data_IF_198427973973
#
_entry.id   IF_198427973973
#
_cell.length_a   1.000
_cell.length_b   1.000
_cell.length_c   1.000
_cell.angle_alpha   90.00
_cell.angle_beta   90.00
_cell.angle_gamma   90.00
#
_symmetry.space_group_name_H-M   'P 1'
#
loop_
_entity.id
_entity.type
_entity.pdbx_description
1 polymer ?
#
# COMPACT_ATOMS: atom_id res chain seq x y z
N UNK A 1 -12.99 4.98 -10.91
CA UNK A 1 -12.47 5.86 -12.18
C UNK A 1 -11.16 5.84 -11.46
N UNK A 2 -9.97 6.15 -12.22
CA UNK A 2 -8.69 6.22 -12.32
C UNK A 2 -9.22 8.05 -11.34
N UNK A 3 -7.55 8.37 -10.71
CA UNK A 3 -7.74 9.96 -10.33
C UNK A 3 -7.26 10.50 -11.41
N UNK A 4 -6.52 9.87 -12.69
CA UNK A 4 -5.81 10.51 -13.71
C UNK A 4 -7.07 11.39 -14.56
N UNK A 5 -8.43 9.98 -14.67
CA UNK A 5 -9.31 10.30 -15.06
C UNK A 5 -10.56 11.90 -14.58
N UNK A 6 -10.41 11.00 -13.69
CA UNK A 6 -11.51 12.62 -12.65
C UNK A 6 -10.88 13.99 -12.79
N UNK A 7 -9.47 13.55 -12.52
CA UNK A 7 -8.44 15.16 -12.80
C UNK A 7 -9.17 16.11 -14.19
N UNK A 8 -8.86 14.73 -15.36
CA UNK A 8 -9.85 15.18 -16.34
C UNK A 8 -11.38 15.98 -16.52
N UNK A 9 -11.76 15.35 -15.83
CA UNK A 9 -13.23 16.15 -15.70
C UNK A 9 -13.06 17.41 -14.66
N UNK A 10 -12.63 17.81 -14.00
CA UNK A 10 -12.03 18.57 -13.09
C UNK A 10 -11.79 19.86 -14.30
N UNK A 11 -10.65 19.35 -14.92
CA UNK A 11 -10.13 20.44 -15.83
C UNK A 11 -10.72 20.66 -16.90
N UNK A 12 -11.68 19.70 -17.55
CA UNK A 12 -12.61 20.11 -18.34
C UNK A 12 -14.26 20.90 -17.84
N UNK A 13 -14.09 21.12 -16.45
CA UNK A 13 -15.31 21.90 -16.02
C UNK A 13 -16.64 20.72 -16.17
N UNK A 14 -16.39 19.58 -16.04
CA UNK A 14 -17.38 18.57 -16.49
C UNK A 14 -18.03 17.78 -14.93
N UNK A 15 -17.01 18.42 -13.76
CA UNK A 15 -17.62 18.24 -12.39
C UNK A 15 -16.83 18.73 -11.53
N UNK A 16 -17.41 19.38 -10.57
CA UNK A 16 -16.55 20.40 -9.49
C UNK A 16 -16.03 20.07 -8.58
N UNK A 17 -15.05 20.02 -7.78
CA UNK A 17 -14.56 19.99 -6.88
C UNK A 17 -15.52 19.41 -5.52
N UNK A 18 -16.29 20.28 -5.38
CA UNK A 18 -17.20 20.41 -4.47
C UNK A 18 -18.50 19.32 -4.77
N UNK A 19 -18.93 19.28 -6.31
CA UNK A 19 -19.94 17.76 -6.24
C UNK A 19 -19.30 16.55 -6.06
N UNK A 20 -17.53 16.34 -6.68
CA UNK A 20 -17.09 15.41 -6.13
C UNK A 20 -16.80 15.31 -4.74
N UNK A 21 -16.79 15.96 -4.15
CA UNK A 21 -16.69 15.53 -2.82
C UNK A 21 -18.22 15.42 -2.16
N UNK A 22 -18.70 15.87 -1.93
CA UNK A 22 -20.45 15.60 -1.96
C UNK A 22 -20.65 13.94 -2.35
N UNK A 23 -20.18 14.07 -4.14
CA UNK A 23 -20.55 12.76 -3.91
C UNK A 23 -20.01 11.60 -3.16
N UNK A 24 -18.87 12.03 -3.28
CA UNK A 24 -17.64 11.26 -2.33
C UNK A 24 -18.37 10.73 -0.49
N UNK A 25 -18.57 11.71 -0.23
CA UNK A 25 -19.05 11.91 1.33
C UNK A 25 -20.27 11.37 1.34
N UNK A 26 -21.63 11.27 0.53
CA UNK A 26 -22.74 10.46 0.15
C UNK A 26 -22.04 9.15 0.06
N UNK A 27 -21.16 8.83 -0.60
CA UNK A 27 -20.76 7.48 -0.88
C UNK A 27 -20.73 6.68 0.75
N UNK A 28 -19.70 7.52 1.74
CA UNK A 28 -19.40 7.28 2.82
C UNK A 28 -20.57 6.99 3.84
N UNK A 29 -21.75 8.14 3.69
CA UNK A 29 -22.88 7.72 5.01
C UNK A 29 -23.54 6.81 4.77
N UNK A 30 -23.74 6.18 2.98
CA UNK A 30 -24.78 5.26 2.57
C UNK A 30 -24.23 3.86 2.87
N UNK A 31 -22.88 4.08 2.93
CA UNK A 31 -22.34 2.35 2.64
C UNK A 31 -20.87 2.20 3.94
N UNK A 32 -20.52 2.98 4.05
CA UNK A 32 -18.83 2.46 5.68
C UNK A 32 -19.87 2.24 6.30
N UNK A 33 -21.31 1.90 6.96
CA UNK A 33 -21.81 1.33 7.80
C UNK A 33 -21.57 -0.49 7.61
N UNK A 34 -21.47 -0.89 6.40
CA UNK A 34 -21.45 -2.00 5.93
C UNK A 34 -19.63 -2.34 5.43
N UNK A 35 -18.94 -0.99 4.90
CA UNK A 35 -17.46 -1.37 4.56
C UNK A 35 -16.78 -1.07 5.99
N UNK A 36 -16.83 -0.25 6.62
CA UNK A 36 -16.25 0.12 7.79
C UNK A 36 -14.87 0.38 7.44
N UNK A 37 -14.41 0.94 6.29
CA UNK A 37 -13.17 1.73 5.42
C UNK A 37 -12.83 2.76 6.27
N UNK A 38 -13.57 3.74 6.95
CA UNK A 38 -13.02 4.47 7.53
C UNK A 38 -13.65 5.05 9.26
N UNK A 39 -12.72 5.25 10.25
CA UNK A 39 -12.86 5.32 11.19
C UNK A 39 -12.87 6.99 11.87
N UNK A 40 -13.10 7.77 10.75
CA UNK A 40 -13.22 8.85 11.49
C UNK A 40 -13.24 9.53 10.04
N UNK A 41 -14.12 11.12 9.72
CA UNK A 41 -14.85 11.51 8.71
C UNK A 41 -15.21 13.16 9.13
N UNK A 42 -14.72 13.92 8.26
CA UNK A 42 -14.49 15.33 8.98
C UNK A 42 -15.07 16.14 7.30
N UNK A 43 -16.94 15.97 7.10
CA UNK A 43 -17.39 16.10 6.00
C UNK A 43 -17.26 18.40 5.72
N UNK A 44 -17.12 18.81 7.15
CA UNK A 44 -16.96 20.18 6.71
C UNK A 44 -16.21 20.24 6.45
N UNK A 45 -14.59 19.92 7.23
CA UNK A 45 -13.50 20.57 6.68
C UNK A 45 -13.12 20.11 4.96
N UNK A 46 -13.95 18.96 4.75
CA UNK A 46 -13.33 18.63 3.18
C UNK A 46 -14.29 19.50 2.29
N UNK A 47 -15.20 19.82 2.98
CA UNK A 47 -16.19 20.99 1.83
C UNK A 47 -15.61 22.63 2.00
N UNK A 48 -15.11 22.85 2.71
CA UNK A 48 -13.96 23.98 2.57
C UNK A 48 -13.07 24.06 1.50
N UNK A 49 -12.51 22.47 1.90
CA UNK A 49 -10.87 22.30 1.01
C UNK A 49 -11.91 22.26 -0.71
N UNK A 50 -12.37 21.63 -0.62
CA UNK A 50 -13.40 21.67 -1.79
C UNK A 50 -13.85 23.35 -2.47
N UNK A 51 -14.13 23.93 -1.79
CA UNK A 51 -15.12 25.11 -2.09
C UNK A 51 -13.65 26.26 -2.54
N UNK A 52 -12.11 25.80 -1.82
CA UNK A 52 -11.56 26.56 -1.83
C UNK A 52 -11.12 26.13 -3.50
N UNK A 53 -10.69 24.83 -3.50
CA UNK A 53 -10.32 24.05 -5.16
C UNK A 53 -11.29 24.74 -5.90
N UNK A 54 -12.60 24.95 -5.82
CA UNK A 54 -13.47 24.93 -6.79
C UNK A 54 -13.30 26.51 -7.31
N UNK A 55 -13.22 27.32 -6.11
CA UNK A 55 -12.30 28.79 -6.38
C UNK A 55 -11.49 28.87 -7.38
N UNK A 56 -10.34 28.17 -7.07
CA UNK A 56 -9.11 28.21 -8.59
C UNK A 56 -9.53 27.22 -9.39
N UNK A 57 -10.21 27.36 -10.00
CA UNK A 57 -10.61 26.27 -10.82
C UNK A 57 -11.42 27.22 -11.75
N UNK A 58 -12.64 28.24 -10.77
CA UNK A 58 -13.46 29.22 -11.76
C UNK A 58 -12.69 30.41 -11.94
N UNK A 59 -11.14 30.99 -10.84
CA UNK A 59 -10.47 31.60 -11.56
C UNK A 59 -9.51 31.42 -12.60
N UNK A 60 -9.46 30.25 -13.19
CA UNK A 60 -8.37 29.63 -14.57
C UNK A 60 -7.39 29.20 -13.63
N UNK A 61 -6.95 29.46 -12.45
CA UNK A 61 -5.90 29.03 -11.71
C UNK A 61 -5.21 27.56 -10.50
N UNK A 62 -5.70 26.83 -11.45
CA UNK A 62 -5.60 25.21 -10.49
C UNK A 62 -4.29 25.08 -9.70
N UNK A 63 -3.94 24.30 -8.69
CA UNK A 63 -2.02 24.23 -8.49
C UNK A 63 -2.04 22.68 -9.22
N UNK A 64 -2.45 22.43 -9.86
CA UNK A 64 -2.21 21.21 -10.74
C UNK A 64 -3.14 20.09 -10.83
N UNK A 65 -2.60 19.09 -11.28
CA UNK A 65 -3.63 17.39 -11.45
C UNK A 65 -4.47 16.91 -10.23
N UNK A 66 -3.90 16.85 -9.14
CA UNK A 66 -4.17 16.76 -7.66
C UNK A 66 -5.28 17.58 -7.12
N UNK A 67 -5.28 19.13 -7.86
CA UNK A 67 -5.91 20.27 -7.01
C UNK A 67 -7.52 19.83 -7.50
N UNK A 68 -8.33 19.87 -5.63
CA UNK A 68 -9.73 19.44 -5.28
C UNK A 68 -9.85 17.77 -5.65
N UNK A 69 -8.76 16.75 -6.25
CA UNK A 69 -9.29 15.09 -6.00
C UNK A 69 -9.56 14.41 -4.21
N UNK A 70 -10.86 14.17 -3.29
CA UNK A 70 -10.54 13.82 -2.80
C UNK A 70 -9.53 12.20 -2.21
N UNK A 71 -8.95 12.20 -0.98
CA UNK A 71 -8.33 11.30 -0.76
C UNK A 71 -8.16 11.15 1.00
N UNK A 72 -7.99 10.04 0.67
CA UNK A 72 -7.90 9.48 2.72
C UNK A 72 -7.07 8.70 3.07
N UNK A 73 -6.34 9.20 4.27
CA UNK A 73 -5.23 8.65 4.97
C UNK A 73 -5.31 7.66 6.07
N UNK A 74 -4.40 6.94 6.58
CA UNK A 74 -4.52 5.76 7.13
C UNK A 74 -4.31 6.51 8.70
N UNK A 75 -5.11 5.59 9.60
CA UNK A 75 -5.12 5.99 11.02
C UNK A 75 -4.17 6.42 11.96
N UNK A 76 -2.95 6.04 11.09
CA UNK A 76 -1.80 6.09 11.69
C UNK A 76 -0.87 7.23 11.54
N UNK A 77 -0.98 8.48 10.36
CA UNK A 77 -0.78 9.16 9.71
C UNK A 77 -1.84 10.49 10.16
N UNK A 78 -1.10 11.49 11.08
CA UNK A 78 -1.04 12.50 11.67
C UNK A 78 -1.88 13.14 10.91
N UNK A 79 -2.89 14.12 11.04
CA UNK A 79 -3.91 14.99 10.26
C UNK A 79 -4.18 16.09 11.45
N UNK A 80 -3.84 17.29 11.37
CA UNK A 80 -4.01 18.11 12.76
C UNK A 80 -5.20 18.37 12.94
N UNK A 81 -5.08 18.16 14.38
CA UNK A 81 -6.60 18.33 15.18
C UNK A 81 -8.02 17.42 14.83
N UNK A 82 -7.47 16.23 13.95
CA UNK A 82 -7.86 14.82 14.02
C UNK A 82 -7.93 13.94 15.30
N UNK A 83 -8.35 12.79 15.36
CA UNK A 83 -8.38 11.77 16.15
C UNK A 83 -7.55 11.05 15.57
N UNK A 84 -6.40 10.12 15.75
CA UNK A 84 -5.39 9.61 15.49
C UNK A 84 -5.94 8.06 16.33
N UNK A 85 -5.88 7.09 16.40
CA UNK A 85 -5.68 5.60 17.16
C UNK A 85 -4.96 4.72 16.82
N UNK A 86 -3.86 4.77 15.27
CA UNK A 86 -3.18 3.31 15.01
C UNK A 86 -3.92 2.80 15.46
N UNK A 87 -5.25 2.19 15.22
CA UNK A 87 -5.90 1.28 15.19
C UNK A 87 -5.80 0.48 16.46
N UNK A 88 -5.75 1.50 17.66
CA UNK A 88 -5.39 0.87 18.85
C UNK A 88 -7.10 1.37 19.54
N UNK A 89 -7.28 0.90 21.18
CA UNK A 89 -8.24 1.48 21.83
C UNK A 89 -8.36 2.67 22.42
N UNK A 90 -7.18 3.91 22.24
CA UNK A 90 -7.19 5.03 22.50
C UNK A 90 -6.77 5.99 21.45
N UNK A 91 -6.78 7.08 21.60
CA UNK A 91 -6.98 8.13 20.64
C UNK A 91 -5.77 9.45 20.46
N UNK A 92 -5.00 9.85 20.66
CA UNK A 92 -4.31 10.99 20.41
C UNK A 92 -4.79 12.03 18.92
N UNK A 93 -4.10 13.30 19.32
CA UNK A 93 -4.36 14.44 18.53
C UNK A 93 -3.15 14.74 18.45
N UNK A 94 -2.85 15.31 17.35
CA UNK A 94 -1.61 15.78 16.86
C UNK A 94 -1.73 17.42 16.56
N UNK A 95 -1.33 18.33 16.68
CA UNK A 95 -1.92 19.79 16.46
C UNK A 95 -0.73 20.28 15.35
N UNK A 96 -0.14 19.38 14.55
CA UNK A 96 0.71 19.40 13.32
C UNK A 96 0.22 18.26 12.54
N UNK A 97 0.02 18.05 10.95
CA UNK A 97 -0.08 17.43 10.34
C UNK A 97 1.44 17.00 10.06
N UNK A 98 1.53 15.67 9.76
CA UNK A 98 2.80 14.86 9.13
C UNK A 98 3.20 15.45 8.03
N UNK A 99 4.00 15.35 7.43
CA UNK A 99 4.70 15.81 6.94
C UNK A 99 4.33 15.52 5.19
N UNK A 100 3.84 14.53 4.95
CA UNK A 100 2.88 13.94 3.83
C UNK A 100 1.46 14.09 3.66
N UNK A 101 0.91 14.44 4.68
CA UNK A 101 -0.27 15.48 4.72
C UNK A 101 -0.44 16.57 4.73
N UNK A 102 0.83 17.00 4.71
CA UNK A 102 1.61 18.86 4.58
C UNK A 102 1.43 18.61 2.91
N UNK A 103 2.20 17.81 2.37
CA UNK A 103 2.37 17.97 1.22
C UNK A 103 1.12 18.01 0.52
N UNK A 104 0.24 16.85 0.51
CA UNK A 104 -1.08 16.63 0.09
C UNK A 104 -1.93 17.91 -0.08
N UNK A 105 -1.98 18.94 1.52
CA UNK A 105 -2.36 20.19 1.42
C UNK A 105 -2.08 21.14 0.26
N UNK A 106 -0.74 21.10 0.00
CA UNK A 106 0.13 22.06 -1.04
C UNK A 106 -0.29 21.42 -2.10
N UNK A 107 -1.14 20.52 -2.54
CA UNK A 107 -1.25 20.22 -3.90
C UNK A 107 -2.43 20.68 -4.08
N UNK A 108 -3.53 21.13 -3.30
CA UNK A 108 -4.97 21.36 -2.81
C UNK A 108 -6.01 20.35 -3.00
N UNK A 109 -5.45 18.98 -2.60
CA UNK A 109 -6.32 18.03 -2.28
C UNK A 109 -6.83 17.80 -0.95
N UNK A 110 -8.52 17.21 -1.26
CA UNK A 110 -9.33 17.41 -0.56
C UNK A 110 -8.88 15.90 1.10
N UNK A 111 -8.54 16.09 2.26
CA UNK A 111 -9.05 14.91 2.72
C UNK A 111 -10.01 14.93 3.37
N UNK A 112 -10.43 13.45 3.18
CA UNK A 112 -12.26 13.22 3.49
C UNK A 112 -11.77 12.69 4.99
N UNK A 113 -10.95 11.95 5.33
CA UNK A 113 -11.03 11.13 6.70
C UNK A 113 -10.21 10.28 6.51
N UNK A 114 -10.30 9.10 8.06
CA UNK A 114 -8.87 8.26 8.72
C UNK A 114 -9.01 7.17 8.18
N UNK A 115 -8.49 6.07 7.28
CA UNK A 115 -9.15 4.67 7.36
C UNK A 115 -8.63 3.84 8.07
N UNK A 116 -9.58 3.10 8.66
CA UNK A 116 -9.38 1.76 9.66
C UNK A 116 -8.06 1.00 9.08
N UNK A 117 -7.84 0.55 10.05
CA UNK A 117 -6.20 -0.38 10.08
C UNK A 117 -6.24 -1.81 10.96
N UNK A 118 -5.81 -2.35 10.61
CA UNK A 118 -5.30 -3.03 11.36
C UNK A 118 -4.59 -2.53 12.81
N UNK A 119 -5.10 -3.46 14.17
CA UNK A 119 -3.98 -2.83 15.52
C UNK A 119 -2.53 -2.46 15.38
N UNK A 120 -1.83 -1.89 15.54
CA UNK A 120 -0.71 -0.82 15.67
C UNK A 120 0.14 -1.14 14.44
N UNK A 121 -0.93 -1.41 13.22
CA UNK A 121 -0.41 -2.11 12.31
C UNK A 121 0.35 -3.61 12.12
N UNK A 122 -0.08 -4.42 13.13
CA UNK A 122 0.92 -5.56 13.36
C UNK A 122 0.01 -6.58 13.20
N UNK A 123 -1.10 -6.15 12.05
CA UNK A 123 -1.26 -7.90 11.07
C UNK A 123 -1.61 -7.51 10.24
N UNK A 124 -2.30 -8.34 9.17
CA UNK A 124 -2.79 -8.40 7.81
C UNK A 124 -4.02 -8.98 7.01
N UNK A 125 -4.94 -8.87 8.20
CA UNK A 125 -6.01 -9.45 8.13
C UNK A 125 -7.87 -8.53 8.22
N UNK A 126 -7.34 -7.43 8.57
CA UNK A 126 -8.34 -6.29 8.07
C UNK A 126 -9.05 -6.60 9.18
N UNK A 127 -9.13 -6.91 10.47
CA UNK A 127 -10.03 -7.01 11.80
C UNK A 127 -8.88 -6.43 13.12
N UNK A 128 -9.93 -5.56 13.13
CA UNK A 128 -9.50 -4.22 14.42
C UNK A 128 -10.62 -4.71 15.58
N UNK A 129 -10.04 -5.18 16.63
CA UNK A 129 -10.78 -5.25 18.11
C UNK A 129 -11.72 -4.42 18.42
N UNK A 130 -11.24 -2.90 18.38
CA UNK A 130 -11.31 -1.72 18.64
C UNK A 130 -12.22 -1.54 17.65
N UNK A 131 -12.03 -1.14 16.42
CA UNK A 131 -12.63 -0.32 15.42
C UNK A 131 -13.31 -1.45 14.35
N UNK A 132 -13.88 -2.91 14.59
CA UNK A 132 -14.34 -3.69 13.70
C UNK A 132 -13.71 -4.59 12.36
N UNK A 133 -14.32 -5.34 11.86
CA UNK A 133 -13.84 -5.57 10.62
C UNK A 133 -13.58 -4.51 9.19
N UNK A 134 -13.00 -4.57 8.53
CA UNK A 134 -12.98 -3.99 7.52
C UNK A 134 -13.51 -4.98 5.99
N UNK A 135 -14.31 -5.10 5.41
CA UNK A 135 -14.97 -5.92 4.28
C UNK A 135 -14.26 -5.54 3.01
N UNK A 136 -14.27 -6.70 2.03
CA UNK A 136 -13.75 -6.26 0.78
C UNK A 136 -14.60 -5.95 -0.07
N UNK A 137 -14.72 -4.51 -0.47
CA UNK A 137 -16.29 -4.37 -1.02
C UNK A 137 -16.13 -4.62 -2.76
N UNK A 138 -15.57 -4.85 -3.20
CA UNK A 138 -15.73 -6.16 -4.22
C UNK A 138 -15.92 -7.65 -3.76
N UNK A 139 -15.70 -8.21 -3.05
CA UNK A 139 -16.09 -9.13 -2.79
C UNK A 139 -16.02 -9.45 -0.67
N UNK A 140 -18.18 -8.92 -1.22
CA UNK A 140 -19.09 -9.38 0.16
C UNK A 140 -18.12 -10.60 1.09
N UNK A 141 -18.04 -10.84 1.73
CA UNK A 141 -17.46 -11.82 3.01
C UNK A 141 -16.23 -12.46 2.89
N UNK A 142 -15.65 -11.30 1.92
CA UNK A 142 -14.12 -11.84 2.11
C UNK A 142 -13.20 -10.23 2.94
N UNK A 143 -11.84 -10.85 3.16
CA UNK A 143 -10.99 -10.20 3.68
C UNK A 143 -10.78 -8.96 2.89
N UNK A 144 -10.45 -7.32 3.06
CA UNK A 144 -9.79 -6.58 2.31
C UNK A 144 -7.98 -6.50 2.61
N UNK A 145 -7.55 -7.22 3.48
CA UNK A 145 -6.35 -7.27 3.77
C UNK A 145 -5.99 -6.14 4.66
N UNK A 146 -4.69 -6.27 5.03
CA UNK A 146 -3.98 -5.31 5.94
C UNK A 146 -2.20 -5.32 5.82
N UNK A 147 -1.82 -4.13 6.83
CA UNK A 147 -2.44 -3.21 7.69
C UNK A 147 -3.26 -1.88 7.38
N UNK A 148 -3.55 -1.86 6.34
CA UNK A 148 -3.78 -0.67 5.22
C UNK A 148 -4.88 -0.55 4.83
N UNK A 149 -6.03 -1.89 5.74
CA UNK A 149 -7.15 -2.65 4.90
C UNK A 149 -8.08 -1.34 4.56
N UNK A 150 -8.29 -0.43 5.46
CA UNK A 150 -9.49 0.33 5.17
C UNK A 150 -9.42 1.83 4.01
N UNK A 151 -7.45 1.54 3.99
CA UNK A 151 -7.12 2.39 3.17
C UNK A 151 -7.52 1.75 1.55
N UNK A 152 -7.40 0.52 1.47
CA UNK A 152 -7.71 -0.41 0.11
C UNK A 152 -9.14 0.02 0.09
N UNK A 153 -9.98 -0.34 1.02
CA UNK A 153 -11.44 -0.70 0.66
C UNK A 153 -12.26 0.78 0.67
N UNK A 154 -11.25 1.98 0.95
CA UNK A 154 -12.04 3.38 1.03
C UNK A 154 -12.15 3.32 -0.54
N UNK A 155 -10.67 3.28 -1.09
CA UNK A 155 -10.31 2.88 -2.87
C UNK A 155 -11.50 2.22 -3.79
N UNK A 156 -11.56 1.27 -3.48
CA UNK A 156 -11.84 0.05 -4.03
C UNK A 156 -13.81 0.41 -3.87
N UNK A 157 -14.01 1.11 -2.88
CA UNK A 157 -15.31 1.33 -2.55
C UNK A 157 -16.00 2.78 -3.43
N UNK A 158 -14.94 3.30 -3.86
CA UNK A 158 -15.39 4.54 -4.26
C UNK A 158 -15.74 5.82 -3.51
N UNK A 159 -14.80 5.69 -1.97
CA UNK A 159 -14.93 6.96 -1.43
C UNK A 159 -14.26 7.69 -1.53
N UNK A 160 -12.84 7.75 -2.20
CA UNK A 160 -12.50 8.90 -2.39
C UNK A 160 -11.25 7.85 -3.72
N UNK A 161 -10.23 8.86 -4.19
CA UNK A 161 -10.09 8.62 -5.41
C UNK A 161 -8.64 7.91 -5.06
N UNK A 162 -7.81 8.14 -4.54
CA UNK A 162 -6.94 7.44 -3.59
C UNK A 162 -6.37 7.56 -1.82
N UNK A 163 -6.34 7.00 -1.69
CA UNK A 163 -5.71 6.49 0.06
C UNK A 163 -3.94 6.51 0.14
N UNK A 164 -3.60 7.11 1.14
CA UNK A 164 -2.39 6.58 1.54
C UNK A 164 -2.57 5.45 2.93
N UNK A 165 -1.75 4.56 2.67
CA UNK A 165 -1.20 3.84 3.82
C UNK A 165 0.35 3.50 4.29
N UNK A 166 0.61 2.56 5.41
CA UNK A 166 2.32 2.22 5.73
C UNK A 166 2.20 0.54 5.33
N UNK A 167 3.36 0.91 4.70
CA UNK A 167 4.08 -0.49 4.36
C UNK A 167 5.29 -1.25 4.96
N UNK A 168 5.39 -2.03 5.92
CA UNK A 168 6.61 -2.51 7.29
C UNK A 168 6.79 -3.83 6.09
N UNK A 169 6.07 -4.72 5.62
CA UNK A 169 6.19 -6.07 5.41
C UNK A 169 5.55 -6.42 4.00
N UNK A 170 4.39 -5.42 4.08
CA UNK A 170 3.09 -5.51 2.31
C UNK A 170 1.84 -4.75 2.83
N UNK A 171 2.05 -3.86 4.09
CA UNK A 171 0.74 -3.24 4.49
C UNK A 171 0.27 -1.87 3.56
N UNK A 172 1.13 -1.82 2.31
CA UNK A 172 0.63 -0.98 1.31
C UNK A 172 0.06 -2.20 0.06
N UNK A 173 0.33 -3.39 -0.47
CA UNK A 173 0.80 -4.21 -1.60
C UNK A 173 -0.64 -5.13 -1.21
N UNK A 174 -0.43 -5.91 -0.25
CA UNK A 174 -1.35 -6.84 0.04
C UNK A 174 -2.68 -5.91 0.31
N UNK A 175 -3.15 -5.23 1.09
CA UNK A 175 -4.58 -5.18 0.83
C UNK A 175 -5.19 -4.66 -0.65
N UNK A 176 -4.06 -3.81 -1.07
CA UNK A 176 -4.48 -3.67 -2.86
C UNK A 176 -4.75 -4.59 -3.43
N UNK A 177 -3.72 -5.65 -3.61
CA UNK A 177 -3.70 -6.93 -4.23
C UNK A 177 -4.91 -7.72 -3.66
N UNK A 178 -5.51 -7.64 -2.57
CA UNK A 178 -6.32 -8.69 -2.45
C UNK A 178 -7.79 -7.35 -2.98
N UNK A 179 -8.12 -6.45 -3.10
CA UNK A 179 -9.33 -5.39 -3.52
C UNK A 179 -9.01 -5.30 -5.19
N UNK A 180 -7.90 -5.73 -5.53
CA UNK A 180 -8.08 -5.73 -7.24
C UNK A 180 -7.51 -4.08 -7.36
N UNK A 181 -6.14 -3.40 -6.81
CA UNK A 181 -5.78 -2.10 -6.30
C UNK A 181 -4.60 -1.90 -6.79
N UNK A 182 -3.77 -0.98 -7.25
CA UNK A 182 -2.24 -0.67 -7.16
C UNK A 182 -1.89 0.29 -5.92
N UNK A 183 -0.77 -0.46 -5.40
CA UNK A 183 -0.80 -0.25 -4.45
C UNK A 183 0.84 0.07 -4.28
N UNK A 184 1.54 1.24 -4.06
CA UNK A 184 2.93 1.02 -4.22
C UNK A 184 3.66 1.50 -2.84
N UNK A 185 4.79 0.97 -2.64
CA UNK A 185 6.02 0.90 -1.63
C UNK A 185 7.22 1.58 -2.04
N UNK A 186 7.35 3.04 -1.99
CA UNK A 186 8.49 4.15 -2.36
C UNK A 186 9.55 2.77 -1.71
N UNK A 187 10.99 3.51 -2.35
CA UNK A 187 12.08 3.18 -1.53
C UNK A 187 12.12 3.96 -0.23
N UNK A 188 13.06 3.16 0.83
CA UNK A 188 12.87 3.55 2.37
C UNK A 188 13.54 4.97 2.11
N UNK A 189 13.33 5.84 3.39
CA UNK A 189 13.69 7.18 3.31
C UNK A 189 13.08 7.78 1.83
N UNK A 190 12.42 7.35 1.06
CA UNK A 190 12.14 8.41 0.04
C UNK A 190 11.11 9.20 0.41
N UNK A 191 10.23 8.99 0.77
CA UNK A 191 9.35 10.03 1.51
C UNK A 191 9.35 9.99 2.82
N UNK A 192 9.13 11.51 3.87
CA UNK A 192 9.44 11.38 5.10
C UNK A 192 8.30 10.74 5.42
N UNK A 193 8.32 9.93 7.05
CA UNK A 193 7.39 9.42 7.67
C UNK A 193 7.52 10.23 9.09
N UNK A 194 7.54 11.38 9.41
CA UNK A 194 7.45 12.72 10.36
C UNK A 194 5.92 12.50 10.33
N UNK A 195 5.50 12.06 11.61
CA UNK A 195 4.25 12.71 11.68
C UNK A 195 3.79 11.34 11.75
N UNK A 196 4.11 10.05 11.36
CA UNK A 196 3.34 8.39 11.54
C UNK A 196 3.82 8.12 12.29
N UNK A 197 2.63 7.16 13.09
CA UNK A 197 3.14 6.02 14.42
C UNK A 197 3.78 5.18 13.38
N UNK A 198 5.34 4.97 13.79
CA UNK A 198 5.97 4.21 13.25
C UNK A 198 5.71 2.54 13.97
N UNK A 199 6.05 1.72 13.37
CA UNK A 199 6.07 -0.39 13.69
C UNK A 199 7.14 -0.39 13.82
N UNK A 200 8.18 -0.08 12.21
CA UNK A 200 9.53 -0.70 12.64
C UNK A 200 10.44 0.20 11.36
N UNK A 201 11.07 1.53 12.03
CA UNK A 201 11.29 2.50 11.47
C UNK A 201 12.53 2.28 9.86
N UNK A 202 13.00 0.98 10.24
CA UNK A 202 13.74 0.83 9.43
C UNK A 202 13.29 -0.19 8.32
N UNK A 203 12.03 -0.11 8.10
CA UNK A 203 11.62 -0.99 7.27
C UNK A 203 9.92 -0.34 6.86
N UNK A 204 9.57 0.68 7.75
CA UNK A 204 8.44 1.06 7.35
C UNK A 204 8.58 2.48 6.08
N UNK A 205 7.72 2.18 5.28
CA UNK A 205 7.60 2.98 3.79
C UNK A 205 6.14 3.57 4.17
N UNK A 206 5.38 5.27 3.41
CA UNK A 206 4.22 5.60 3.28
C UNK A 206 4.39 5.46 1.76
N UNK A 207 3.31 5.01 1.42
CA UNK A 207 2.66 4.68 0.12
C UNK A 207 1.25 4.86 -0.62
N UNK A 208 1.06 5.26 -1.80
CA UNK A 208 -0.22 5.38 -2.15
C UNK A 208 -0.87 4.10 -2.86
N UNK A 209 -2.11 3.85 -2.23
CA UNK A 209 -2.77 2.97 -3.06
C UNK A 209 -4.21 3.38 -4.16
N UNK A 210 -4.28 3.43 -4.84
CA UNK A 210 -4.78 3.59 -6.30
C UNK A 210 -5.37 2.99 -7.03
N UNK A 211 -6.18 2.97 -8.58
CA UNK A 211 -6.57 2.11 -9.03
C UNK A 211 -6.26 2.02 -11.07
N UNK A 212 -4.58 2.55 -11.00
CA UNK A 212 -3.81 2.32 -12.12
C UNK A 212 -2.38 3.09 -11.17
N UNK A 213 -1.11 2.32 -12.31
CA UNK A 213 0.00 2.79 -11.98
C UNK A 213 -0.32 4.66 -12.44
N UNK A 214 -0.69 5.10 -13.43
CA UNK A 214 -0.67 6.22 -13.97
C UNK A 214 -1.09 7.32 -12.59
N UNK A 215 -2.21 6.77 -11.66
CA UNK A 215 -2.31 7.20 -11.00
C UNK A 215 -1.23 7.52 -9.54
N UNK A 216 -0.87 6.09 -9.36
CA UNK A 216 0.62 6.23 -8.52
C UNK A 216 1.64 6.85 -9.08
N UNK A 217 2.33 7.24 -10.12
CA UNK A 217 3.14 7.92 -10.62
C UNK A 217 2.54 9.76 -10.57
N UNK A 218 1.59 9.90 -10.89
CA UNK A 218 1.05 11.20 -10.92
C UNK A 218 1.02 11.70 -8.46
N UNK A 219 0.84 11.39 -8.21
CA UNK A 219 0.80 11.69 -6.62
C UNK A 219 2.21 11.36 -5.98
N UNK A 220 2.83 10.30 -6.70
CA UNK A 220 4.15 10.47 -6.62
C UNK A 220 5.11 11.38 -6.94
N UNK A 221 5.07 12.17 -8.33
CA UNK A 221 5.50 13.06 -8.94
C UNK A 221 5.36 13.96 -7.92
N UNK A 222 4.45 14.42 -7.06
CA UNK A 222 3.67 15.40 -6.62
C UNK A 222 4.08 15.55 -5.39
N UNK A 223 4.27 14.66 -4.55
CA UNK A 223 4.28 13.87 -3.50
C UNK A 223 5.74 13.81 -2.85
N UNK A 224 6.36 13.36 -4.23
CA UNK A 224 8.21 13.20 -3.95
C UNK A 224 8.59 14.94 -3.94
N UNK A 225 8.38 15.41 -5.05
CA UNK A 225 9.05 17.10 -5.28
C UNK A 225 9.96 16.17 -6.09
N UNK A 226 9.79 15.27 -7.02
CA UNK A 226 10.66 14.65 -8.76
C UNK A 226 10.11 14.82 -9.65
N UNK A 227 11.09 15.46 -10.23
CA UNK A 227 10.32 15.15 -11.72
C UNK A 227 10.54 13.56 -12.39
N UNK A 228 9.15 13.14 -11.81
CA UNK A 228 9.44 11.87 -13.10
C UNK A 228 9.31 12.03 -14.38
N UNK A 229 10.39 12.12 -15.04
CA UNK A 229 10.65 12.07 -16.53
C UNK A 229 10.46 10.21 -16.69
N UNK A 230 9.03 10.07 -16.47
CA UNK A 230 8.86 9.14 -17.14
C UNK A 230 9.59 8.53 -18.66
N UNK A 231 10.86 8.71 -18.66
CA UNK A 231 11.29 8.01 -19.58
C UNK A 231 11.23 6.61 -20.13
N UNK A 232 9.77 6.14 -21.28
CA UNK A 232 9.36 5.08 -22.16
C UNK A 232 10.29 4.79 -22.44
N UNK A 233 11.11 3.28 -21.79
CA UNK A 233 12.05 2.62 -22.61
C UNK A 233 10.87 1.04 -23.03
N UNK A 234 11.32 1.39 -24.99
CA UNK A 234 10.73 0.05 -25.11
C UNK A 234 10.51 -1.13 -23.78
N UNK A 235 9.20 -1.93 -23.87
CA UNK A 235 9.63 -3.47 -23.19
C UNK A 235 9.91 -4.09 -23.38
N UNK A 236 10.70 -4.03 -25.33
CA UNK A 236 11.42 -5.01 -25.26
C UNK A 236 13.30 -5.03 -24.81
N UNK A 237 13.44 -4.11 -24.35
CA UNK A 237 14.80 -4.01 -23.13
C UNK A 237 14.51 -4.35 -21.90
N UNK A 238 13.49 -4.41 -21.45
CA UNK A 238 13.39 -4.51 -20.19
C UNK A 238 14.23 -5.83 -19.85
N UNK A 239 14.92 -5.84 -18.83
CA UNK A 239 15.76 -6.96 -18.03
C UNK A 239 15.48 -7.26 -16.77
N UNK A 240 14.13 -8.61 -16.97
CA UNK A 240 13.76 -8.91 -15.88
C UNK A 240 13.97 -10.27 -15.37
N UNK A 241 13.47 -11.11 -14.45
CA UNK A 241 13.29 -12.47 -14.00
C UNK A 241 12.55 -11.95 -12.60
N UNK A 242 12.07 -13.89 -12.12
CA UNK A 242 11.70 -14.45 -11.46
C UNK A 242 12.53 -14.97 -10.46
N UNK A 243 12.52 -14.67 -9.19
CA UNK A 243 13.21 -16.11 -7.83
C UNK A 243 13.42 -16.69 -8.46
N UNK A 244 14.47 -17.73 -8.26
CA UNK A 244 15.08 -19.24 -8.47
C UNK A 244 14.49 -20.18 -6.98
N UNK A 245 14.10 -19.41 -6.05
CA UNK A 245 13.65 -19.95 -5.21
C UNK A 245 11.88 -19.51 -4.66
N UNK A 246 11.38 -19.89 -5.98
CA UNK A 246 10.11 -19.38 -6.21
C UNK A 246 9.64 -20.99 -5.73
N UNK A 247 8.28 -21.31 -5.06
CA UNK A 247 7.80 -22.33 -4.75
C UNK A 247 6.51 -22.05 -5.43
N UNK A 248 6.00 -22.62 -6.31
CA UNK A 248 4.91 -22.93 -7.06
C UNK A 248 3.77 -23.75 -6.22
N UNK A 249 4.29 -24.70 -5.25
CA UNK A 249 3.31 -25.14 -4.44
C UNK A 249 3.18 -24.72 -3.19
N UNK A 250 3.81 -23.49 -2.93
CA UNK A 250 2.73 -22.42 -1.80
C UNK A 250 1.83 -21.10 -2.63
N UNK A 251 1.84 -21.35 -3.79
CA UNK A 251 0.31 -20.90 -4.38
C UNK A 251 -0.65 -21.33 -4.39
N UNK A 252 -1.98 -20.42 -4.16
CA UNK A 252 -3.13 -20.97 -4.71
C UNK A 252 -3.21 -20.72 -6.22
N UNK A 253 -4.30 -21.96 -6.47
CA UNK A 253 -4.14 -21.71 -7.82
C UNK A 253 -4.89 -20.27 -8.39
N UNK A 254 -5.81 -19.80 -7.45
CA UNK A 254 -6.16 -18.28 -8.05
C UNK A 254 -5.09 -17.36 -7.95
N UNK A 255 -4.04 -17.55 -7.66
CA UNK A 255 -2.68 -16.71 -7.64
C UNK A 255 -2.12 -17.28 -8.82
N UNK A 256 -1.83 -18.71 -9.03
CA UNK A 256 -0.71 -19.04 -9.90
C UNK A 256 -0.88 -18.85 -11.10
N UNK A 257 -2.22 -18.99 -11.49
CA UNK A 257 -2.99 -18.91 -12.67
C UNK A 257 -2.58 -17.87 -13.47
N UNK A 258 -3.20 -16.39 -13.11
CA UNK A 258 -2.71 -15.41 -13.76
C UNK A 258 -1.48 -14.99 -13.06
N UNK A 259 -0.45 -14.70 -12.62
CA UNK A 259 0.97 -14.92 -12.63
C UNK A 259 1.27 -15.39 -13.74
N UNK A 260 1.35 -16.68 -13.78
CA UNK A 260 2.28 -17.54 -15.28
C UNK A 260 1.68 -16.71 -16.28
N UNK A 261 0.50 -16.93 -16.10
CA UNK A 261 -0.54 -15.80 -17.60
C UNK A 261 0.54 -14.28 -17.65
N UNK A 262 0.50 -13.88 -16.73
CA UNK A 262 1.15 -12.45 -16.81
C UNK A 262 2.73 -12.39 -17.54
N UNK A 263 3.29 -13.65 -16.59
CA UNK A 263 4.41 -14.01 -17.01
C UNK A 263 5.13 -14.04 -18.42
N UNK A 264 3.98 -15.21 -19.11
CA UNK A 264 3.89 -15.87 -20.42
C UNK A 264 3.35 -14.53 -21.33
N UNK A 265 2.48 -13.52 -21.24
CA UNK A 265 2.44 -12.20 -21.93
C UNK A 265 3.35 -11.26 -22.05
N UNK A 266 4.60 -11.39 -20.86
CA UNK A 266 6.13 -10.48 -20.95
C UNK A 266 6.90 -11.12 -21.15
N UNK A 267 6.91 -12.40 -21.16
CA UNK A 267 8.16 -13.48 -21.67
C UNK A 267 7.69 -13.62 -23.70
N UNK A 268 6.11 -13.33 -23.97
CA UNK A 268 5.83 -13.25 -25.68
C UNK A 268 6.74 -11.77 -26.24
N UNK A 269 7.44 -10.59 -25.35
CA UNK A 269 7.95 -9.38 -25.81
C UNK A 269 9.39 -9.72 -25.26
N UNK A 270 9.91 -10.00 -24.21
CA UNK A 270 11.00 -9.95 -23.99
C UNK A 270 11.34 -11.38 -22.77
N UNK A 271 12.46 -11.96 -23.18
CA UNK A 271 12.59 -13.11 -22.13
C UNK A 271 13.08 -12.91 -20.71
N UNK A 272 12.68 -13.49 -19.90
CA UNK A 272 13.04 -13.60 -18.87
C UNK A 272 14.51 -13.97 -18.29
N UNK A 273 15.55 -13.63 -17.24
CA UNK A 273 16.45 -13.81 -16.94
C UNK A 273 17.19 -14.50 -15.88
N UNK A 274 17.74 -15.66 -15.83
CA UNK A 274 18.23 -16.48 -14.54
C UNK A 274 18.44 -15.11 -13.17
N UNK A 275 17.26 -15.33 -12.01
CA UNK A 275 17.63 -14.98 -10.62
C UNK A 275 17.71 -15.74 -9.73
N UNK A 276 19.12 -15.33 -9.00
CA UNK A 276 19.46 -16.57 -7.76
C UNK A 276 19.60 -16.29 -6.55
N UNK A 277 19.07 -16.76 -5.73
CA UNK A 277 19.33 -16.17 -4.41
C UNK A 277 19.65 -17.18 -3.94
N UNK A 278 20.38 -16.82 -2.48
CA UNK A 278 21.69 -17.86 -2.02
C UNK A 278 20.61 -17.92 -0.45
N UNK A 279 20.50 -16.99 0.20
CA UNK A 279 20.05 -17.10 1.36
C UNK A 279 18.57 -16.41 1.69
N UNK A 280 18.00 -15.99 0.78
CA UNK A 280 16.45 -15.28 0.96
C UNK A 280 15.74 -17.09 0.81
N UNK A 281 15.23 -16.98 2.29
CA UNK A 281 14.17 -18.17 2.59
C UNK A 281 12.77 -17.24 2.85
N UNK A 282 11.63 -17.05 2.00
CA UNK A 282 9.76 -16.20 2.30
C UNK A 282 9.54 -16.31 3.39
N UNK A 283 9.66 -17.17 4.24
CA UNK A 283 8.80 -17.74 5.59
C UNK A 283 9.66 -17.09 6.52
N UNK A 284 11.30 -17.46 6.27
CA UNK A 284 11.98 -17.57 7.32
C UNK A 284 12.50 -15.28 7.55
N UNK A 285 12.39 -14.53 6.80
CA UNK A 285 12.59 -13.38 6.14
C UNK A 285 11.39 -12.40 6.78
N UNK A 286 10.02 -13.24 6.09
CA UNK A 286 8.83 -12.64 6.95
C UNK A 286 9.01 -12.50 8.47
N UNK A 287 9.30 -13.65 9.11
CA UNK A 287 9.31 -14.10 10.44
C UNK A 287 10.06 -13.23 11.11
N UNK A 288 11.46 -13.16 10.51
CA UNK A 288 12.48 -11.88 11.05
C UNK A 288 12.06 -11.24 11.08
N UNK A 289 11.69 -10.30 9.62
CA UNK A 289 10.98 -8.90 9.85
C UNK A 289 10.01 -8.32 10.78
N UNK A 290 8.99 -9.74 11.19
CA UNK A 290 7.64 -9.65 12.23
C UNK A 290 8.52 -9.60 13.26
N UNK A 291 9.02 -10.49 13.81
CA UNK A 291 10.30 -10.36 15.12
C UNK A 291 10.94 -8.92 15.71
N UNK A 292 11.07 -8.51 14.33
CA UNK A 292 11.45 -7.19 14.95
C UNK A 292 10.89 -5.85 14.85
N UNK A 293 9.95 -6.11 14.68
CA UNK A 293 8.67 -5.28 14.49
C UNK A 293 7.87 -5.43 15.93
N UNK A 294 7.77 -6.81 16.66
CA UNK A 294 6.96 -6.73 17.41
C UNK A 294 7.96 -6.74 19.19
N UNK A 295 9.33 -6.69 18.68
CA UNK A 295 10.40 -6.12 19.60
C UNK A 295 10.36 -4.84 19.64
N UNK A 296 10.69 -4.10 18.38
CA UNK A 296 10.60 -2.64 18.35
C UNK A 296 9.48 -2.07 18.76
N UNK A 297 8.20 -2.43 18.84
CA UNK A 297 7.10 -1.69 19.28
C UNK A 297 6.91 -2.59 20.83
N UNK A 298 7.37 -3.37 21.40
CA UNK A 298 7.55 -3.62 22.69
C UNK A 298 8.48 -2.81 23.48
N UNK A 299 9.37 -1.91 23.10
CA UNK A 299 10.50 -1.41 23.80
C UNK A 299 10.15 0.08 23.48
N UNK A 300 9.76 1.05 22.31
CA UNK A 300 9.65 2.08 21.88
C UNK A 300 7.76 2.81 22.07
N UNK A 301 7.02 1.70 22.30
CA UNK A 301 5.41 2.04 22.18
C UNK A 301 5.25 2.82 23.61
N UNK A 302 4.55 3.87 24.46
CA UNK A 302 4.54 4.31 24.89
C UNK A 302 2.77 4.25 25.70
N UNK A 303 1.84 3.47 25.02
CA UNK A 303 0.61 3.93 25.26
C UNK A 303 0.42 2.68 26.36
N UNK A 304 -1.03 2.81 27.22
CA UNK A 304 -0.99 2.00 28.58
C UNK A 304 -1.10 0.63 27.96
N UNK A 305 -1.16 -0.20 28.91
CA UNK A 305 -1.89 -1.57 28.91
C UNK A 305 -2.87 -1.75 27.95
N UNK A 306 -3.83 -1.04 28.65
CA UNK A 306 -5.62 -0.80 28.43
C UNK A 306 -5.43 -0.31 27.08
N UNK A 307 -4.55 0.39 26.44
CA UNK A 307 -5.23 0.20 24.66
C UNK A 307 -4.81 -0.69 23.64
N UNK A 308 -4.41 -1.87 24.47
CA UNK A 308 -3.98 -3.13 23.68
C UNK A 308 -4.77 -4.64 23.43
N UNK A 309 -5.16 -5.08 22.83
CA UNK A 309 -5.86 -6.04 22.72
C UNK A 309 -5.08 -7.00 23.81
N UNK A 310 -5.68 -8.16 23.72
CA UNK A 310 -4.87 -9.47 24.16
C UNK A 310 -3.64 -9.92 22.83
N UNK A 311 -4.49 -9.75 21.65
CA UNK A 311 -3.63 -10.04 20.70
C UNK A 311 -2.09 -9.56 20.77
N UNK A 312 -2.02 -8.17 20.66
CA UNK A 312 -1.41 -7.16 20.53
C UNK A 312 -0.77 -7.57 21.71
N UNK A 313 -1.03 -7.18 22.87
CA UNK A 313 -0.49 -7.50 24.09
C UNK A 313 0.62 -8.72 24.02
N UNK A 314 0.04 -9.96 23.84
CA UNK A 314 0.88 -11.53 23.62
C UNK A 314 2.03 -10.73 22.41
N UNK A 315 1.59 -10.44 21.31
CA UNK A 315 2.59 -9.87 20.14
C UNK A 315 4.03 -9.54 20.88
N UNK A 316 3.71 -8.27 21.51
CA UNK A 316 4.64 -7.59 22.33
C UNK A 316 5.26 -7.78 23.01
N UNK A 317 4.76 -8.99 24.13
CA UNK A 317 5.57 -9.74 25.31
C UNK A 317 6.44 -11.27 24.55
N UNK A 318 5.56 -11.65 23.21
CA UNK A 318 6.87 -12.59 22.48
C UNK A 318 8.30 -11.50 21.96
N UNK A 319 8.17 -9.86 21.42
CA UNK A 319 9.09 -9.50 21.39
C UNK A 319 10.23 -9.11 22.24
N UNK A 320 9.34 -8.78 23.54
CA UNK A 320 10.11 -8.20 24.65
C UNK A 320 10.92 -9.29 25.40
N UNK A 321 10.07 -10.63 25.31
CA UNK A 321 10.80 -11.90 25.18
C UNK A 321 12.29 -12.41 24.37
N UNK A 322 12.37 -11.76 23.52
CA UNK A 322 13.15 -12.31 22.50
C UNK A 322 14.89 -12.18 23.21
N UNK A 323 15.28 -12.89 23.12
CA UNK A 323 16.74 -13.22 23.27
C UNK A 323 18.04 -12.65 22.62
N UNK A 324 18.70 -11.57 22.60
CA UNK A 324 19.50 -11.03 22.16
C UNK A 324 19.98 -11.83 20.81
N UNK A 325 20.40 -13.37 20.74
CA UNK A 325 20.79 -14.33 20.05
C UNK A 325 19.98 -14.08 19.08
N UNK A 326 18.45 -14.75 19.24
CA UNK A 326 17.15 -14.74 18.50
C UNK A 326 17.23 -13.33 17.28
N UNK A 327 17.22 -12.38 18.47
CA UNK A 327 17.02 -10.75 17.46
C UNK A 327 18.58 -11.06 16.57
N UNK A 328 19.53 -10.97 16.86
CA UNK A 328 20.95 -10.75 16.06
C UNK A 328 20.38 -11.90 14.51
N UNK A 329 20.30 -12.80 15.33
CA UNK A 329 19.54 -14.22 14.01
C UNK A 329 18.52 -13.46 13.44
N UNK A 330 17.56 -12.69 13.43
CA UNK A 330 16.67 -12.37 12.68
C UNK A 330 17.00 -10.98 11.63
N UNK A 331 18.18 -10.01 12.26
CA UNK A 331 18.40 -9.05 11.67
C UNK A 331 19.63 -9.49 10.88
N UNK A 332 20.14 -10.95 11.09
CA UNK A 332 21.20 -11.51 9.97
C UNK A 332 20.38 -11.69 8.99
N UNK A 333 19.24 -12.74 9.31
CA UNK A 333 18.77 -13.14 7.79
C UNK A 333 18.17 -12.00 7.07
N UNK A 334 17.59 -10.83 7.91
CA UNK A 334 17.34 -9.15 6.72
C UNK A 334 18.16 -8.83 5.96
N UNK A 335 19.65 -8.45 6.57
CA UNK A 335 20.62 -8.37 6.02
C UNK A 335 21.18 -9.29 4.48
N UNK A 336 21.08 -10.55 4.81
CA UNK A 336 21.76 -11.21 4.22
C UNK A 336 20.51 -11.52 2.82
N UNK A 337 19.07 -11.44 3.17
CA UNK A 337 18.10 -11.39 2.12
C UNK A 337 17.94 -9.60 1.43
N UNK A 338 18.70 -8.84 1.53
CA UNK A 338 18.67 -7.50 1.21
C UNK A 338 19.91 -7.62 0.40
N UNK A 339 20.74 -8.50 1.05
CA UNK A 339 22.31 -8.42 -0.21
C UNK A 339 22.29 -9.27 -1.62
N UNK A 340 21.45 -10.53 -0.91
CA UNK A 340 20.66 -11.38 -2.31
C UNK A 340 19.75 -10.58 -3.71
N UNK A 341 19.02 -9.61 -2.81
CA UNK A 341 18.04 -9.48 -3.60
C UNK A 341 18.61 -8.06 -4.50
N UNK A 342 19.32 -7.40 -3.83
CA UNK A 342 20.86 -6.06 -4.14
C UNK A 342 21.48 -6.33 -5.51
N UNK A 343 21.92 -7.88 -5.16
CA UNK A 343 22.84 -8.47 -5.77
C UNK A 343 22.32 -8.75 -7.19
N UNK A 344 20.98 -8.77 -6.98
CA UNK A 344 19.88 -9.42 -8.33
C UNK A 344 20.19 -8.39 -9.73
N UNK A 345 20.21 -7.12 -9.12
CA UNK A 345 19.83 -6.02 -9.87
C UNK A 345 21.45 -5.67 -10.98
N UNK A 346 22.37 -5.84 -10.13
CA UNK A 346 23.49 -5.87 -11.97
C UNK A 346 22.72 -6.42 -12.84
N UNK A 347 21.92 -7.63 -12.79
CA UNK A 347 21.72 -8.61 -13.41
C UNK A 347 20.46 -8.11 -14.55
N UNK A 348 19.47 -7.56 -13.73
CA UNK A 348 17.78 -7.48 -13.96
C UNK A 348 17.66 -5.87 -13.78
N UNK A 349 16.64 -4.82 -14.35
CA UNK A 349 16.15 -3.92 -13.98
C UNK A 349 14.72 -4.03 -13.34
N UNK A 350 14.36 -5.10 -13.08
CA UNK A 350 13.03 -5.50 -12.40
C UNK A 350 13.17 -6.83 -12.10
N UNK A 351 12.21 -7.50 -10.73
CA UNK A 351 12.07 -8.68 -10.32
C UNK A 351 10.71 -9.09 -10.46
N UNK A 352 10.31 -9.69 -10.80
CA UNK A 352 8.70 -10.29 -10.77
C UNK A 352 8.34 -11.42 -9.49
N UNK A 353 7.44 -10.93 -8.60
CA UNK A 353 6.85 -11.87 -8.15
C UNK A 353 5.18 -11.66 -7.64
N UNK A 354 4.67 -12.59 -7.54
CA UNK A 354 3.36 -12.86 -7.26
C UNK A 354 3.19 -11.45 -5.34
N UNK A 355 2.04 -10.86 -6.09
CA UNK A 355 2.51 -10.07 -4.49
C UNK A 355 1.64 -10.55 -3.18
N UNK A 356 1.22 -12.09 -3.09
CA UNK A 356 0.81 -12.43 -2.12
C UNK A 356 0.16 -13.99 -2.58
N UNK A 357 0.83 -15.52 -1.86
CA UNK A 357 0.64 -16.45 -2.37
C UNK A 357 -1.06 -17.47 -2.55
N UNK A 358 -2.15 -16.09 -1.98
CA UNK A 358 -3.46 -16.26 -2.24
C UNK A 358 -3.96 -14.90 -2.55
N UNK A 359 -5.06 -14.80 -3.26
CA UNK A 359 -6.17 -14.59 -3.11
C UNK A 359 -6.73 -13.90 -2.16
N UNK A 360 -7.40 -12.65 -1.81
CA UNK A 360 -8.71 -12.37 -0.70
C UNK A 360 -9.06 -13.79 0.17
N UNK A 361 -9.05 -13.54 1.19
CA UNK A 361 -9.54 -14.93 2.35
C UNK A 361 -11.38 -15.02 3.16
N UNK A 362 -11.77 -15.74 3.38
CA UNK A 362 -13.19 -15.64 4.27
C UNK A 362 -12.56 -14.95 5.17
N UNK A 363 -13.52 -13.81 5.79
CA UNK A 363 -13.27 -12.46 6.33
C UNK A 363 -13.52 -13.10 7.96
N UNK A 364 -14.15 -14.30 8.02
CA UNK A 364 -14.63 -14.86 9.22
C UNK A 364 -13.66 -16.13 9.76
N UNK A 365 -12.24 -16.23 8.84
CA UNK A 365 -11.49 -17.24 9.11
C UNK A 365 -9.85 -16.69 9.56
N UNK A 366 -9.13 -17.51 10.16
CA UNK A 366 -7.77 -16.83 10.52
C UNK A 366 -7.37 -16.35 9.48
N UNK A 367 -6.63 -15.51 9.30
CA UNK A 367 -5.44 -15.16 8.11
C UNK A 367 -4.59 -15.82 7.64
N UNK A 368 -4.57 -16.21 6.73
CA UNK A 368 -3.11 -17.32 6.43
C UNK A 368 -1.75 -16.61 6.81
N UNK A 369 -0.59 -17.80 7.36
CA UNK A 369 0.04 -17.15 7.95
C UNK A 369 1.47 -16.49 7.15
N UNK A 370 1.30 -16.86 5.88
CA UNK A 370 2.19 -16.86 4.42
C UNK A 370 2.12 -15.02 3.91
N UNK A 371 0.77 -14.42 4.14
CA UNK A 371 0.46 -13.38 2.68
C UNK A 371 1.93 -12.70 2.16
N UNK A 372 2.90 -11.67 3.77
CA UNK A 372 3.50 -11.28 3.71
C UNK A 372 5.07 -11.92 3.33
N UNK A 373 5.04 -13.11 3.16
CA UNK A 373 6.07 -14.32 2.53
C UNK A 373 6.89 -13.66 1.14
N UNK A 374 6.51 -12.92 0.28
CA UNK A 374 6.66 -12.37 -1.24
C UNK A 374 6.76 -10.46 -0.59
N UNK A 375 5.86 -10.19 -0.41
CA UNK A 375 6.24 -8.60 -0.04
C UNK A 375 7.53 -8.07 0.77
N UNK A 376 7.54 -9.05 2.13
CA UNK A 376 8.69 -8.57 2.90
C UNK A 376 9.99 -8.28 2.20
N UNK A 377 10.64 -8.98 1.25
CA UNK A 377 12.16 -9.21 0.67
C UNK A 377 11.91 -7.15 0.46
N UNK A 378 11.07 -6.48 -0.42
CA UNK A 378 11.27 -5.26 -0.88
C UNK A 378 11.41 -4.27 0.19
N UNK A 379 11.01 -4.33 1.74
CA UNK A 379 11.27 -3.79 2.79
C UNK A 379 12.39 -3.56 3.42
N UNK A 380 12.69 -5.21 3.45
CA UNK A 380 13.85 -5.84 3.62
C UNK A 380 14.87 -4.79 3.37
N UNK A 381 14.89 -4.90 1.49
CA UNK A 381 16.32 -4.35 1.01
C UNK A 381 16.32 -3.22 0.54
N UNK A 382 14.65 -2.29 1.22
CA UNK A 382 14.63 -0.84 1.04
C UNK A 382 14.12 -0.21 0.05
N UNK A 383 13.86 -1.56 -1.13
CA UNK A 383 14.00 -1.44 -2.72
C UNK A 383 12.19 -1.10 -2.56
N UNK A 384 11.86 -0.35 -4.03
CA UNK A 384 10.99 0.12 -4.54
C UNK A 384 10.11 -0.62 -4.97
N UNK A 385 8.55 -0.83 -4.58
CA UNK A 385 8.25 -2.02 -5.20
C UNK A 385 6.32 -1.88 -5.08
N UNK A 386 5.83 -2.13 -6.43
CA UNK A 386 4.48 -1.65 -6.79
C UNK A 386 3.61 -3.20 -6.96
N UNK A 387 2.51 -3.22 -6.50
CA UNK A 387 1.56 -4.47 -6.74
C UNK A 387 0.20 -3.70 -7.54
N UNK A 388 0.54 -4.44 -8.82
CA UNK A 388 -0.52 -3.89 -9.62
C UNK A 388 -1.52 -5.05 -9.75
N UNK A 389 -2.83 -5.02 -10.30
CA UNK A 389 -4.08 -6.47 -10.94
C UNK A 389 -3.20 -7.05 -11.37
N UNK A 390 -3.55 -8.74 -11.42
CA UNK A 390 -3.51 -9.21 -12.67
C UNK A 390 -4.72 -9.50 -13.81
N UNK A 391 -4.60 -10.15 -14.51
CA UNK A 391 -6.11 -10.44 -15.03
C UNK A 391 -6.44 -12.04 -14.41
N UNK A 392 -7.41 -12.03 -14.16
CA UNK A 392 -8.00 -13.14 -13.05
C UNK A 392 -8.74 -13.92 -13.84
N UNK A 393 -9.31 -15.62 -14.25
CA UNK A 393 -10.48 -16.03 -14.98
C UNK A 393 -11.48 -15.37 -14.28
N UNK A 394 -12.94 -15.13 -15.21
CA UNK A 394 -14.28 -14.56 -14.66
C UNK A 394 -14.63 -15.28 -13.48
N UNK A 395 -15.03 -14.35 -12.54
CA UNK A 395 -15.55 -14.27 -11.34
C UNK A 395 -14.36 -14.80 -10.21
N UNK A 396 -13.25 -14.82 -10.89
CA UNK A 396 -12.02 -15.13 -10.19
C UNK A 396 -11.54 -13.32 -9.17
N UNK A 397 -11.40 -13.89 -7.94
CA UNK A 397 -11.17 -12.94 -6.84
C UNK A 397 -9.46 -12.02 -7.36
N UNK A 398 -9.68 -10.57 -7.44
CA UNK A 398 -8.14 -10.54 -7.79
C UNK A 398 -6.99 -11.21 -6.93
N UNK A 399 -5.77 -11.22 -7.74
CA UNK A 399 -4.34 -11.79 -7.48
C UNK A 399 -3.57 -10.46 -8.08
N UNK A 400 -2.48 -10.48 -7.05
CA UNK A 400 -1.45 -8.87 -7.70
C UNK A 400 -0.18 -9.64 -8.19
N UNK A 401 0.46 -8.75 -9.38
CA UNK A 401 1.85 -8.76 -9.64
C UNK A 401 2.57 -7.81 -9.14
N UNK A 402 3.26 -8.46 -8.30
CA UNK A 402 4.75 -7.44 -7.53
C UNK A 402 5.73 -7.32 -8.32
N UNK A 403 5.97 -5.91 -8.57
CA UNK A 403 7.46 -5.63 -9.09
C UNK A 403 8.02 -5.01 -9.00
N UNK A 404 9.69 -5.34 -8.43
CA UNK A 404 10.44 -4.80 -7.70
C UNK A 404 11.94 -3.96 -8.34
N UNK A 405 12.74 -2.94 -7.87
CA UNK A 405 13.78 -2.44 -8.35
C UNK A 405 14.42 -1.61 -7.73
N UNK A 406 15.68 -2.14 -7.83
CA UNK A 406 16.97 -1.42 -7.04
C UNK A 406 16.39 -0.10 -6.22
N UNK A 407 17.23 -0.40 -4.77
CA UNK A 407 17.07 0.87 -4.16
C UNK A 407 16.95 2.38 -4.98
N UNK A 408 16.23 3.47 -4.71
CA UNK A 408 16.29 4.91 -4.99
C UNK A 408 15.92 4.45 -6.74
N UNK A 409 15.66 3.21 -7.30
CA UNK A 409 14.91 3.57 -8.91
C UNK A 409 13.22 3.64 -8.57
N UNK A 410 12.86 4.27 -7.63
CA UNK A 410 11.23 4.18 -8.07
C UNK A 410 10.93 4.69 -9.03
N UNK A 411 11.45 5.78 -9.69
CA UNK A 411 11.00 6.21 -11.40
C UNK A 411 11.12 5.40 -12.49
N UNK A 412 12.14 4.65 -12.19
CA UNK A 412 12.65 3.48 -13.38
C UNK A 412 11.06 2.47 -12.91
N UNK A 413 11.31 2.09 -11.97
CA UNK A 413 10.33 1.06 -11.62
C UNK A 413 8.78 1.32 -12.06
N UNK A 414 8.43 2.54 -11.83
CA UNK A 414 6.81 2.77 -12.07
C UNK A 414 7.01 3.21 -13.39
N UNK A 415 7.61 3.33 -14.83
CA UNK A 415 8.06 3.70 -15.75
C UNK A 415 7.66 2.00 -16.42
N UNK A 416 8.57 1.11 -15.69
CA UNK A 416 8.42 -0.35 -15.99
C UNK A 416 6.85 -1.22 -15.84
N UNK A 417 6.41 -0.57 -14.94
CA UNK A 417 4.96 -0.60 -14.29
C UNK A 417 3.61 0.10 -15.23
N UNK A 418 4.34 0.89 -15.58
CA UNK A 418 3.03 1.55 -16.57
C UNK A 418 2.64 0.69 -17.60
N UNK A 419 3.85 0.03 -18.57
CA UNK A 419 4.25 -0.70 -19.56
C UNK A 419 3.87 -2.21 -19.27
N UNK A 420 3.71 -2.30 -18.44
CA UNK A 420 3.21 -4.14 -17.83
C UNK A 420 2.05 -3.29 -17.47
N UNK A 421 1.61 -3.06 -16.78
CA UNK A 421 0.13 -2.69 -16.57
C UNK A 421 -1.21 -2.34 -18.09
N UNK A 422 -0.39 -1.60 -19.35
CA UNK A 422 -0.90 -1.92 -20.61
C UNK A 422 -0.59 -3.06 -21.00
N UNK A 423 0.53 -3.79 -21.26
CA UNK A 423 0.59 -4.96 -21.80
C UNK A 423 -1.00 -6.06 -20.99
N UNK A 424 -0.91 -6.02 -19.52
CA UNK A 424 -1.84 -6.92 -19.03
C UNK A 424 -3.15 -6.34 -19.70
N UNK A 425 -3.69 -5.50 -20.21
CA UNK A 425 -4.66 -4.76 -20.54
C UNK A 425 -5.25 -5.30 -21.35
N UNK A 426 -3.94 -5.09 -22.44
CA UNK A 426 -4.29 -5.27 -24.03
C UNK A 426 -4.25 -6.75 -24.09
N UNK A 427 -4.22 -7.81 -23.79
CA UNK A 427 -4.09 -9.16 -23.93
C UNK A 427 -5.14 -9.62 -23.17
#
# INVERSE_FOLDING_TARGET
MPLTEVSELLARCKVSPVELTHSCLGRIESANGQVNALVFVDPETAVVQATQAQQRYTLGRPFGLLDGLPIVVKDNIAVSGWPMTNGLAVQRTSSTDSDIVSRLRRQGMVILGSANMDEGALAADGVNPHHGRVMNPGYPGYASGGSSSGSAAAVAAGFCCAALGTDTLGSVRLPAAYCGLVGFKPSHGRLSTKGIISLLPELDAVGPITRSVADVVHLMTELGGWIVSIQQSPLGRLRWGVPDRFSEEELAVDVQVPFESALADLSAVVRPQSVTFRHWDPGTLRRSGLLLAEHHAACHWADPASAYSARLKSMLQYGRGASADRLARAQTCVLESQSDLIGCFAEVDVILMPTAPQTAFASDTSAPVNQANYTALANAAGCPSISIPCRTPEGGRPAGLQLMSAPGSDEKLLAWALQVERLLADC
#
